data_IF_471636125197
#
_entry.id   IF_471636125197
#
_cell.length_a   1.000
_cell.length_b   1.000
_cell.length_c   1.000
_cell.angle_alpha   90.00
_cell.angle_beta   90.00
_cell.angle_gamma   90.00
#
_symmetry.space_group_name_H-M   'P 1'
#
loop_
_entity.id
_entity.type
_entity.pdbx_description
1 polymer ?
#
# COMPACT_ATOMS: atom_id res chain seq x y z
N UNK A 1 17.50 -2.18 9.50
CA UNK A 1 16.46 -2.03 8.47
C UNK A 1 15.12 -2.11 8.70
N UNK A 2 14.11 -1.44 8.06
CA UNK A 2 12.72 -1.75 8.76
C UNK A 2 12.17 -2.86 8.15
N UNK A 3 11.57 -4.08 8.70
CA UNK A 3 10.81 -5.05 8.44
C UNK A 3 9.28 -4.58 7.74
N UNK A 4 9.06 -4.40 6.15
CA UNK A 4 8.21 -3.94 5.98
C UNK A 4 7.27 -5.70 5.10
N UNK A 5 8.13 -6.21 4.70
CA UNK A 5 7.40 -7.86 3.99
C UNK A 5 6.37 -8.21 5.60
N UNK A 6 5.28 -8.79 4.56
CA UNK A 6 4.01 -9.28 5.55
C UNK A 6 3.10 -8.62 6.62
N UNK A 7 3.79 -7.11 6.67
CA UNK A 7 3.21 -5.68 7.35
C UNK A 7 1.37 -5.50 6.30
N UNK A 8 0.37 -5.22 6.84
CA UNK A 8 -0.26 -4.69 6.28
C UNK A 8 -0.36 -3.25 5.98
N UNK A 9 -0.66 -2.25 5.17
CA UNK A 9 -0.85 -1.00 4.91
C UNK A 9 -2.29 -1.14 4.56
N UNK A 10 -2.67 -0.10 5.37
CA UNK A 10 -4.38 0.21 4.97
C UNK A 10 -3.93 2.17 3.97
N UNK A 11 -4.52 1.68 2.88
CA UNK A 11 -4.53 3.14 1.79
C UNK A 11 -5.82 3.52 1.57
N UNK A 12 -6.12 4.53 2.02
CA UNK A 12 -7.31 5.57 1.62
C UNK A 12 -7.88 6.17 0.43
N UNK A 13 -8.34 5.90 -0.29
CA UNK A 13 -7.56 6.94 -1.62
C UNK A 13 -6.98 6.22 -2.43
N UNK A 14 -6.45 4.99 -2.64
CA UNK A 14 -5.96 4.22 -3.39
C UNK A 14 -5.84 3.35 -4.99
N UNK A 15 -7.27 3.51 -5.66
CA UNK A 15 -7.57 3.41 -6.54
C UNK A 15 -6.99 4.37 -7.72
N UNK A 16 -6.25 5.81 -7.65
CA UNK A 16 -5.70 6.44 -8.64
C UNK A 16 -4.70 7.47 -8.04
N UNK A 17 -3.67 7.82 -8.39
CA UNK A 17 -2.63 9.17 -8.73
C UNK A 17 -2.17 8.52 -7.22
N UNK A 18 -2.18 9.48 -6.44
CA UNK A 18 -0.67 9.32 -5.40
C UNK A 18 -0.93 8.22 -4.41
N UNK A 19 -2.10 8.30 -4.52
CA UNK A 19 -2.83 6.50 -3.42
C UNK A 19 -2.52 5.32 -4.25
N UNK A 20 -2.59 5.22 -5.39
CA UNK A 20 -2.07 3.92 -6.24
C UNK A 20 -0.56 3.95 -6.57
N UNK A 21 0.27 4.81 -6.25
CA UNK A 21 1.72 5.10 -6.39
C UNK A 21 2.51 4.44 -5.18
N UNK A 22 1.65 4.63 -3.94
CA UNK A 22 1.95 4.38 -2.70
C UNK A 22 1.33 2.85 -2.09
N UNK A 23 0.50 2.46 -2.99
CA UNK A 23 0.16 0.94 -2.87
C UNK A 23 0.81 -0.22 -3.82
N UNK A 24 1.07 0.35 -4.84
CA UNK A 24 2.34 0.09 -5.61
C UNK A 24 3.92 -0.27 -4.73
N UNK A 25 4.59 0.89 -3.96
CA UNK A 25 5.82 0.77 -3.49
C UNK A 25 5.27 0.13 -2.44
N UNK A 26 4.29 -0.08 -1.27
CA UNK A 26 4.48 -1.05 -0.48
C UNK A 26 4.14 -2.39 -0.50
N UNK A 27 3.14 -2.69 -1.76
CA UNK A 27 3.32 -4.31 -2.80
C UNK A 27 5.04 -4.42 -3.34
N UNK A 28 6.26 -3.89 -3.35
CA UNK A 28 7.13 -3.47 -3.86
C UNK A 28 7.87 -4.40 -2.34
N UNK A 29 7.88 -3.59 -1.40
CA UNK A 29 8.10 -3.59 0.04
C UNK A 29 7.86 -5.28 0.20
N UNK A 30 6.82 -6.20 -0.19
CA UNK A 30 6.29 -7.25 -0.10
C UNK A 30 5.20 -7.43 1.21
N UNK A 31 4.46 -6.37 1.55
CA UNK A 31 3.11 -5.60 2.52
C UNK A 31 2.14 -6.19 1.66
N UNK A 32 1.16 -6.74 3.04
CA UNK A 32 -0.44 -6.87 2.29
C UNK A 32 -1.08 -5.54 2.19
N UNK A 33 -1.88 -5.07 1.15
CA UNK A 33 -2.33 -3.91 1.28
C UNK A 33 -4.03 -4.03 1.60
N UNK A 34 -4.66 -3.26 2.27
CA UNK A 34 -6.49 -3.13 2.27
C UNK A 34 -6.19 -1.36 1.35
N UNK A 35 -7.04 -1.68 0.61
CA UNK A 35 -7.77 -0.16 0.07
C UNK A 35 -9.09 0.06 0.39
N UNK A 36 -8.87 1.47 0.74
CA UNK A 36 -10.58 1.43 0.74
C UNK A 36 -10.69 3.21 -0.38
N UNK A 37 -11.41 3.18 -0.87
CA UNK A 37 -11.96 4.15 -2.47
C UNK A 37 -13.41 4.11 -2.30
N UNK A 38 -13.66 5.43 -3.16
CA UNK A 38 -15.01 6.12 -3.20
C UNK A 38 -15.59 5.74 -4.56
#
# INVERSE_FOLDING_TARGET
>A
MKEFKDRVAVVTGGASGIGLALVKACLAEGMKIVIADV
#
